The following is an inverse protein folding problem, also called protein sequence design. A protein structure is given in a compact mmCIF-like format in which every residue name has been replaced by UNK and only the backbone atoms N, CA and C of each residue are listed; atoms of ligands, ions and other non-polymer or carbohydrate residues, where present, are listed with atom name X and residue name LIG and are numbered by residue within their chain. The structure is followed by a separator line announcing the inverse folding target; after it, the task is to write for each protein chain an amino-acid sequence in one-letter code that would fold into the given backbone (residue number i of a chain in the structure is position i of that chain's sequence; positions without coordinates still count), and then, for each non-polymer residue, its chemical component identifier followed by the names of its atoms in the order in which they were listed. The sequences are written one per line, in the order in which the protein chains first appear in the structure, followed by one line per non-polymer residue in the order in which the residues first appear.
data_IF_856783461767
#
_entry.id   IF_856783461767
#
_cell.length_a   1.000
_cell.length_b   1.000
_cell.length_c   1.000
_cell.angle_alpha   90.00
_cell.angle_beta   90.00
_cell.angle_gamma   90.00
#
_symmetry.space_group_name_H-M   'P 1'
#
loop_
_entity.id
_entity.type
_entity.pdbx_description
1 polymer ?
#
# COMPACT_ATOMS: atom_id res chain seq x y z
N UNK A 1 1.11 7.16 -4.64
CA UNK A 1 1.52 5.66 -4.52
C UNK A 1 3.31 6.19 -4.69
N UNK A 2 3.65 7.25 -5.03
CA UNK A 2 5.66 7.66 -5.53
C UNK A 2 5.86 7.54 -3.89
N UNK A 3 4.92 8.74 -3.28
CA UNK A 3 5.38 8.63 -1.83
C UNK A 3 5.53 7.93 -0.97
N UNK A 4 4.72 6.42 -0.73
CA UNK A 4 4.72 5.06 -0.19
C UNK A 4 5.82 4.45 -0.57
N UNK A 5 5.92 4.26 -1.96
CA UNK A 5 7.22 3.71 -2.23
C UNK A 5 8.91 4.20 -1.80
N UNK A 6 8.66 5.49 -1.35
CA UNK A 6 9.76 6.56 -1.03
C UNK A 6 10.13 6.03 0.05
N UNK A 7 9.09 6.01 1.31
CA UNK A 7 8.73 5.79 2.61
C UNK A 7 9.43 4.24 2.85
N UNK A 8 9.17 3.54 1.92
CA UNK A 8 9.44 1.69 2.42
C UNK A 8 10.97 2.04 2.27
N UNK A 9 11.22 2.50 1.15
CA UNK A 9 12.84 2.43 0.65
C UNK A 9 13.56 2.83 1.83
N UNK A 10 12.64 4.57 2.38
CA UNK A 10 13.69 4.78 3.63
C UNK A 10 13.67 3.53 4.39
N UNK A 11 12.57 2.96 4.97
CA UNK A 11 12.43 1.80 6.15
C UNK A 11 13.62 0.81 5.74
N UNK A 12 13.67 0.70 5.21
CA UNK A 12 14.71 -0.48 4.36
C UNK A 12 16.10 -0.02 3.86
N UNK A 13 16.50 1.30 4.00
CA UNK A 13 17.84 1.63 4.06
C UNK A 13 18.21 1.94 5.51
N UNK A 14 17.38 2.26 6.37
CA UNK A 14 17.36 2.46 7.80
C UNK A 14 17.21 1.30 8.72
N UNK A 15 16.73 0.16 8.41
CA UNK A 15 17.22 -1.10 8.65
C UNK A 15 18.60 -1.58 8.35
N UNK A 16 18.66 -1.63 7.30
CA UNK A 16 20.39 -1.77 6.95
C UNK A 16 21.09 -1.17 7.13
N UNK A 17 21.01 0.05 7.70
CA UNK A 17 21.91 1.14 8.28
C UNK A 17 22.40 0.42 9.97
N UNK A 18 21.13 0.19 10.55
CA UNK A 18 20.81 -0.47 12.14
C UNK A 18 21.72 -1.74 12.19
N UNK A 19 21.13 -2.42 10.88
CA UNK A 19 22.03 -3.75 10.84
C UNK A 19 23.68 -3.63 11.02
N UNK A 20 24.14 -3.05 10.28
CA UNK A 20 25.62 -2.33 10.10
C UNK A 20 26.29 -1.84 11.25
N UNK A 21 25.41 -0.81 12.21
CA UNK A 21 26.00 -0.80 13.16
C UNK A 21 25.80 -1.25 14.31
N UNK A 22 24.97 -2.32 14.30
CA UNK A 22 24.77 -3.46 15.47
C UNK A 22 26.04 -4.41 15.26
N UNK A 23 26.83 -4.04 13.80
CA UNK A 23 27.69 -5.34 13.30
C UNK A 23 29.22 -4.68 13.70
N UNK A 24 29.40 -3.52 13.72
CA UNK A 24 30.47 -2.83 13.96
C UNK A 24 30.56 -2.16 15.39
N UNK A 25 29.07 -2.37 16.01
CA UNK A 25 29.15 -1.74 17.70
C UNK A 25 29.98 -3.71 18.36
N UNK A 26 31.27 -2.74 19.30
CA UNK A 26 31.70 -3.59 20.62
C UNK A 26 31.05 -4.11 21.53
N UNK A 27 30.12 -3.06 21.72
CA UNK A 27 29.32 -3.42 22.90
C UNK A 27 27.91 -4.00 23.09
N UNK A 28 28.22 -5.36 23.51
CA UNK A 28 26.48 -6.72 23.50
C UNK A 28 25.51 -5.68 23.67
N UNK A 29 24.85 -4.92 24.48
CA UNK A 29 23.85 -4.42 24.73
C UNK A 29 23.47 -3.32 23.41
N UNK A 30 24.60 -2.29 22.77
CA UNK A 30 24.26 -1.98 21.71
C UNK A 30 24.19 -2.85 20.61
N UNK A 31 24.55 -3.70 20.47
CA UNK A 31 23.94 -4.79 19.24
C UNK A 31 23.21 -5.37 19.41
N UNK A 32 22.51 -5.62 20.28
CA UNK A 32 20.81 -6.29 20.40
C UNK A 32 19.84 -5.27 20.06
N UNK A 33 20.35 -3.37 20.89
CA UNK A 33 19.20 -2.98 20.48
C UNK A 33 19.06 -2.50 18.79
N UNK A 34 20.16 -2.39 18.23
CA UNK A 34 20.39 -2.21 16.54
C UNK A 34 19.88 -2.82 16.31
N UNK A 35 20.28 -4.34 16.41
CA UNK A 35 19.16 -5.52 15.63
C UNK A 35 18.09 -5.76 15.97
N UNK A 36 17.33 -5.09 17.42
CA UNK A 36 15.85 -5.40 17.44
C UNK A 36 15.33 -4.15 16.58
N UNK A 37 16.36 -3.01 16.33
CA UNK A 37 15.18 -1.65 15.54
C UNK A 37 15.24 -2.01 14.00
N UNK A 38 16.60 -2.70 13.50
CA UNK A 38 16.83 -3.07 11.98
C UNK A 38 15.35 -4.03 11.74
N UNK A 39 15.00 -5.05 12.91
CA UNK A 39 13.88 -5.74 12.50
C UNK A 39 12.89 -5.35 12.75
N UNK A 40 12.61 -3.80 13.75
CA UNK A 40 11.73 -3.58 13.74
C UNK A 40 10.93 -2.35 12.49
N UNK A 41 12.25 -2.07 12.02
CA UNK A 41 11.99 -1.38 10.35
C UNK A 41 11.88 -2.24 9.29
N UNK A 42 12.00 -3.59 9.62
CA UNK A 42 11.44 -4.26 8.17
C UNK A 42 10.31 -4.78 8.50
N UNK A 43 10.15 -4.96 9.09
CA UNK A 43 8.61 -5.29 9.50
C UNK A 43 7.38 -4.45 9.25
N UNK A 44 7.92 -2.87 9.91
CA UNK A 44 6.99 -1.82 9.40
C UNK A 44 6.98 -1.69 7.54
N UNK A 45 8.03 -1.69 6.75
CA UNK A 45 8.10 -2.03 5.58
C UNK A 45 7.02 -3.25 5.12
N UNK A 46 7.65 -4.21 5.21
CA UNK A 46 7.00 -5.44 5.02
C UNK A 46 5.12 -5.42 5.18
N UNK A 47 4.62 -4.34 6.06
CA UNK A 47 3.86 -4.07 6.46
C UNK A 47 2.57 -2.84 5.46
N UNK A 48 4.01 -2.03 5.26
CA UNK A 48 3.61 -0.77 4.39
C UNK A 48 3.71 -1.55 2.62
N UNK A 49 4.42 -2.33 2.35
CA UNK A 49 4.23 -3.44 1.11
C UNK A 49 3.02 -3.63 1.13
N UNK A 50 2.59 -4.38 2.22
CA UNK A 50 1.29 -5.65 1.92
C UNK A 50 -0.04 -4.11 1.49
N UNK A 51 0.18 -2.97 2.29
CA UNK A 51 -0.75 -1.82 2.21
C UNK A 51 -1.08 -1.39 0.95
N UNK A 52 0.02 -1.37 -0.16
CA UNK A 52 0.45 -0.52 -0.94
C UNK A 52 -0.22 -1.51 -2.20
N UNK A 53 0.07 -3.17 -2.20
CA UNK A 53 -0.14 -3.86 -2.42
C UNK A 53 -2.01 -3.86 -2.71
N UNK A 54 -2.16 -3.93 -1.76
CA UNK A 54 -3.83 -3.99 -1.46
C UNK A 54 -4.97 -2.96 -2.10
N UNK A 55 -4.00 -1.67 -2.06
CA UNK A 55 -4.29 -0.23 -2.34
C UNK A 55 -4.24 -0.32 -4.33
N UNK A 56 -3.37 -1.16 -4.45
CA UNK A 56 -2.95 -1.09 -6.50
C UNK A 56 -3.95 -1.89 -6.84
N UNK A 57 -4.37 -3.20 -6.27
CA UNK A 57 -5.27 -4.32 -6.44
C UNK A 57 -6.84 -3.74 -6.15
N UNK A 58 -7.35 -2.46 -5.52
CA UNK A 58 -8.32 -1.96 -5.12
C UNK A 58 -8.68 -0.62 -6.29
N UNK A 59 -7.52 0.05 -6.61
CA UNK A 59 -7.41 0.66 -7.95
C UNK A 59 -7.55 -0.03 -9.01
N UNK A 60 -7.63 -0.82 -9.32
CA UNK A 60 -7.63 -2.12 -10.71
C UNK A 60 -9.47 -2.37 -10.80
N UNK A 61 -9.30 -2.76 -9.64
CA UNK A 61 -10.89 -3.20 -9.27
C UNK A 61 -12.00 -2.48 -9.79
N UNK A 62 -11.40 -0.71 -9.11
CA UNK A 62 -12.26 0.82 -9.81
C UNK A 62 -12.03 1.08 -10.88
N UNK A 63 -10.96 0.84 -11.66
CA UNK A 63 -10.86 1.24 -12.87
C UNK A 63 -11.86 0.17 -13.75
N UNK A 64 -11.32 -1.07 -13.56
CA UNK A 64 -12.43 -1.96 -14.22
C UNK A 64 -13.57 -1.74 -14.07
N UNK A 65 -14.50 -1.14 -13.43
CA UNK A 65 -15.74 -0.72 -12.92
C UNK A 65 -15.94 0.22 -13.57
N UNK A 66 -14.99 1.27 -13.52
CA UNK A 66 -15.32 2.35 -14.33
C UNK A 66 -15.57 2.35 -15.68
N UNK A 67 -14.52 1.77 -16.31
CA UNK A 67 -14.45 0.89 -17.60
C UNK A 67 -15.99 0.75 -18.18
N UNK A 68 -15.81 0.16 -17.41
CA UNK A 68 -17.56 -1.07 -17.45
C UNK A 68 -18.75 -0.18 -17.55
N UNK A 69 -18.70 0.73 -16.77
CA UNK A 69 -19.69 1.78 -16.95
C UNK A 69 -19.62 2.78 -17.77
N UNK A 70 -18.74 3.15 -18.07
CA UNK A 70 -18.73 4.16 -19.26
C UNK A 70 -18.31 3.63 -20.62
N UNK A 71 -17.97 2.19 -20.92
CA UNK A 71 -18.16 1.67 -22.18
C UNK A 71 -18.32 0.44 -22.41
N UNK A 72 -18.97 -0.38 -21.44
CA UNK A 72 -19.05 -1.80 -21.80
C UNK A 72 -20.63 -2.26 -21.98
N UNK A 73 -21.29 -1.62 -21.92
CA UNK A 73 -22.90 -2.07 -22.14
C UNK A 73 -23.32 -1.57 -23.26
N UNK A 74 -23.37 -2.67 -24.69
CA UNK A 74 -23.71 -2.19 -25.88
C UNK A 74 -25.06 -1.02 -26.22
N UNK A 75 -25.71 -1.01 -24.68
CA UNK A 75 -26.89 0.38 -24.92
C UNK A 75 -27.18 1.07 -23.88
N UNK A 76 -26.69 2.38 -24.36
CA UNK A 76 -26.62 3.84 -23.48
C UNK A 76 -27.72 3.49 -22.33
N UNK A 77 -29.05 2.95 -22.47
CA UNK A 77 -29.80 2.94 -21.25
C UNK A 77 -29.35 2.07 -20.31
N UNK A 78 -29.07 1.11 -20.56
CA UNK A 78 -28.37 -0.03 -19.57
C UNK A 78 -27.08 0.42 -18.75
N UNK A 79 -26.51 1.68 -19.23
CA UNK A 79 -25.19 2.31 -18.90
C UNK A 79 -25.67 3.30 -18.32
N UNK A 80 -26.51 3.92 -18.52
CA UNK A 80 -27.30 5.06 -17.41
C UNK A 80 -27.61 4.62 -16.32
N UNK A 81 -28.57 3.06 -16.54
CA UNK A 81 -29.40 2.30 -14.93
C UNK A 81 -27.93 1.90 -14.38
N UNK A 82 -26.93 1.62 -14.59
CA UNK A 82 -25.65 1.13 -13.81
C UNK A 82 -25.33 1.96 -12.69
N UNK A 83 -25.16 3.69 -13.61
CA UNK A 83 -24.26 4.56 -13.38
C UNK A 83 -25.10 5.23 -12.10
N UNK A 84 -26.59 4.96 -12.29
CA UNK A 84 -27.77 5.28 -11.27
C UNK A 84 -27.91 4.64 -9.99
N UNK A 85 -27.47 3.22 -10.27
CA UNK A 85 -27.32 2.36 -9.12
C UNK A 85 -26.03 2.53 -8.34
N UNK A 86 -24.60 3.10 -8.85
CA UNK A 86 -23.43 3.09 -8.41
C UNK A 86 -23.61 4.51 -7.39
N UNK A 87 -24.03 5.61 -8.05
CA UNK A 87 -24.41 6.28 -7.14
C UNK A 87 -25.72 6.42 -5.79
N UNK A 88 -26.65 5.72 -6.32
CA UNK A 88 -27.10 5.26 -4.79
C UNK A 88 -26.47 4.65 -3.53
N UNK A 89 -25.43 3.51 -4.25
CA UNK A 89 -25.13 2.45 -3.01
C UNK A 89 -23.81 3.82 -2.85
N UNK A 90 -23.26 4.82 -3.11
CA UNK A 90 -22.46 5.76 -2.89
C UNK A 90 -22.52 6.45 -1.56
N UNK A 91 -24.01 6.88 -1.94
CA UNK A 91 -25.08 8.20 -1.19
C UNK A 91 -25.46 6.91 0.37
N UNK A 92 -25.54 5.75 0.04
CA UNK A 92 -26.27 5.03 1.23
C UNK A 92 -25.14 4.63 2.30
N UNK A 93 -23.78 4.88 2.27
CA UNK A 93 -22.82 4.79 2.78
C UNK A 93 -22.63 5.97 3.55
N UNK A 94 -22.74 6.59 3.51
CA UNK A 94 -22.33 8.30 4.66
C UNK A 94 -23.43 8.15 5.65
#
# INVERSE_FOLDING_TARGET
MQDIKLYIDKLHADAESCAMIGQTASNEAKRKVFAALADTYRKLATEMERIAAAYATLDEEREKTLLRLLGGAADPMESLAEIAKALSLATSKT
#
